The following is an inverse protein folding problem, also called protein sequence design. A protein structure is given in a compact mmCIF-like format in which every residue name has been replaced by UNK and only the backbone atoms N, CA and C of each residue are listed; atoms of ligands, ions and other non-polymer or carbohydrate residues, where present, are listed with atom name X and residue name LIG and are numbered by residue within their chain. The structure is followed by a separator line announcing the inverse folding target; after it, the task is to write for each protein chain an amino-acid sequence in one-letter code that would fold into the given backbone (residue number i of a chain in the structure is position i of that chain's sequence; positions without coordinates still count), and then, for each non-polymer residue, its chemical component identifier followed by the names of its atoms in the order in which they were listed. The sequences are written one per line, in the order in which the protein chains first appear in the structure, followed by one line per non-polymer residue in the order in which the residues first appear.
data_IF_039948578566
#
_entry.id   IF_039948578566
#
_cell.length_a   1.000
_cell.length_b   1.000
_cell.length_c   1.000
_cell.angle_alpha   90.00
_cell.angle_beta   90.00
_cell.angle_gamma   90.00
#
_symmetry.space_group_name_H-M   'P 1'
#
loop_
_entity.id
_entity.type
_entity.pdbx_description
1 polymer ?
#
# COMPACT_ATOMS: atom_id res chain seq x y z
N UNK A 1 -7.39 55.06 -10.35
CA UNK A 1 -6.87 53.96 -10.97
C UNK A 1 -6.16 52.74 -10.25
N UNK A 2 -7.21 52.34 -10.15
CA UNK A 2 -6.58 50.98 -8.82
C UNK A 2 -6.58 49.69 -9.57
N UNK A 3 -4.60 49.74 -9.64
CA UNK A 3 -4.26 48.10 -10.09
C UNK A 3 -4.77 47.15 -8.98
N UNK A 4 -5.16 46.15 -9.72
CA UNK A 4 -5.31 44.86 -9.19
C UNK A 4 -4.42 44.08 -9.54
N UNK A 5 -3.36 44.01 -8.49
CA UNK A 5 -2.09 42.81 -8.80
C UNK A 5 -2.75 41.41 -8.57
N UNK A 6 -3.36 40.47 -9.00
CA UNK A 6 -3.88 39.05 -9.02
C UNK A 6 -2.64 38.28 -8.89
N UNK A 7 -1.93 38.44 -7.30
CA UNK A 7 -0.70 37.30 -7.36
C UNK A 7 -1.48 35.89 -7.49
N UNK A 8 -1.16 35.47 -8.64
CA UNK A 8 -1.67 34.15 -8.73
C UNK A 8 -0.78 32.77 -8.04
N UNK A 9 -0.88 31.86 -7.15
CA UNK A 9 -0.56 31.39 -6.33
C UNK A 9 -0.29 29.78 -7.27
N UNK A 10 0.73 29.47 -8.01
CA UNK A 10 0.87 28.55 -8.88
C UNK A 10 1.35 27.62 -7.54
N UNK A 11 -0.04 26.63 -6.82
CA UNK A 11 0.21 25.44 -6.45
C UNK A 11 0.91 24.44 -6.84
N UNK A 12 2.27 24.65 -6.84
CA UNK A 12 3.34 23.20 -7.53
C UNK A 12 2.54 21.92 -6.83
N UNK A 13 2.56 21.28 -7.62
CA UNK A 13 1.63 20.19 -6.97
C UNK A 13 2.87 18.92 -6.85
N UNK A 14 3.48 19.32 -5.32
CA UNK A 14 4.56 18.49 -5.17
C UNK A 14 4.61 16.48 -5.74
N UNK A 15 4.84 16.43 -6.63
CA UNK A 15 4.65 15.13 -7.04
C UNK A 15 5.34 14.32 -5.60
N UNK A 16 4.78 13.77 -4.91
CA UNK A 16 5.18 12.60 -3.38
C UNK A 16 5.49 11.68 -3.83
N UNK A 17 6.11 10.97 -2.78
CA UNK A 17 6.33 9.32 -3.07
C UNK A 17 4.89 8.53 -2.72
N UNK A 18 4.70 7.57 -4.07
CA UNK A 18 3.11 6.65 -3.72
C UNK A 18 3.42 5.38 -3.50
N UNK A 19 2.60 4.90 -2.45
CA UNK A 19 2.01 3.44 -3.09
C UNK A 19 0.25 3.27 -4.20
N UNK A 20 0.83 2.47 -4.47
CA UNK A 20 -0.65 2.24 -5.69
C UNK A 20 -1.26 0.64 -5.49
N UNK A 21 -2.27 0.54 -5.74
CA UNK A 21 -3.01 -1.02 -5.22
C UNK A 21 -3.99 -0.79 -6.55
N UNK A 22 -3.80 -1.38 -7.75
CA UNK A 22 -4.78 -1.91 -8.64
C UNK A 22 -6.06 -1.99 -8.06
N UNK A 23 -7.48 -1.68 -8.75
CA UNK A 23 -8.35 -2.60 -8.13
C UNK A 23 -8.42 -4.72 -9.10
N UNK A 24 -9.00 -5.12 -8.29
CA UNK A 24 -8.95 -6.64 -8.38
C UNK A 24 -10.43 -6.84 -8.20
N UNK A 25 -10.74 -8.30 -8.90
CA UNK A 25 -11.84 -8.74 -8.20
C UNK A 25 -11.71 -10.18 -8.01
N UNK A 26 -12.48 -10.86 -7.39
CA UNK A 26 -12.76 -12.21 -6.73
C UNK A 26 -13.95 -12.84 -7.32
N UNK A 27 -14.05 -14.29 -7.16
CA UNK A 27 -15.54 -15.03 -7.02
C UNK A 27 -15.61 -15.54 -5.79
N UNK A 28 -17.08 -15.77 -5.21
CA UNK A 28 -16.96 -16.51 -4.12
C UNK A 28 -16.34 -17.55 -4.02
N UNK A 29 -15.83 -18.19 -3.29
CA UNK A 29 -14.96 -19.45 -3.03
C UNK A 29 -13.74 -19.42 -3.74
N UNK A 30 -12.96 -18.25 -4.33
CA UNK A 30 -11.79 -18.18 -4.74
C UNK A 30 -10.54 -17.00 -4.28
N UNK A 31 -9.99 -17.32 -4.86
CA UNK A 31 -8.82 -15.98 -4.04
C UNK A 31 -8.08 -15.55 -5.39
N UNK A 32 -7.37 -13.96 -4.70
CA UNK A 32 -6.88 -13.98 -5.95
C UNK A 32 -5.45 -12.68 -5.02
N UNK A 33 -5.11 -11.65 -5.83
CA UNK A 33 -3.84 -11.00 -5.66
C UNK A 33 -4.12 -9.77 -5.31
N UNK A 34 -3.48 -9.03 -5.11
CA UNK A 34 -3.66 -7.73 -4.29
C UNK A 34 -1.97 -6.78 -4.20
N UNK A 35 -1.72 -6.23 -5.63
CA UNK A 35 -0.23 -5.89 -5.90
C UNK A 35 -0.31 -4.21 -4.81
N UNK A 36 0.98 -4.24 -4.35
CA UNK A 36 1.47 -3.05 -3.34
C UNK A 36 2.41 -2.30 -4.28
N UNK A 37 2.19 -1.19 -5.07
CA UNK A 37 3.11 -0.94 -6.15
C UNK A 37 4.04 0.24 -5.31
N UNK A 38 5.28 0.46 -5.60
CA UNK A 38 5.77 1.91 -4.60
C UNK A 38 6.34 2.47 -6.13
N UNK A 39 5.73 3.90 -6.01
CA UNK A 39 6.60 4.94 -7.08
C UNK A 39 7.14 5.85 -6.22
N UNK A 40 8.51 5.81 -6.44
CA UNK A 40 9.61 6.43 -5.83
C UNK A 40 9.59 8.10 -6.06
N UNK A 41 10.42 8.86 -5.49
CA UNK A 41 10.54 10.64 -6.27
C UNK A 41 11.62 10.09 -6.04
N UNK A 42 12.49 10.87 -7.58
CA UNK A 42 13.71 10.72 -7.14
C UNK A 42 14.66 11.61 -6.67
N UNK A 43 14.10 12.57 -5.70
CA UNK A 43 14.94 13.72 -5.21
C UNK A 43 14.87 12.63 -3.86
N UNK A 44 13.98 11.94 -3.06
CA UNK A 44 13.98 11.45 -1.78
C UNK A 44 13.96 10.01 -1.96
N UNK A 45 14.97 9.42 -2.40
CA UNK A 45 15.16 8.03 -2.51
C UNK A 45 15.10 7.35 -0.98
N UNK A 46 14.26 5.92 -0.78
CA UNK A 46 13.44 5.23 -0.07
C UNK A 46 13.80 3.74 0.12
N UNK A 47 14.80 3.73 1.56
CA UNK A 47 15.13 2.11 1.79
C UNK A 47 14.49 1.42 2.92
N UNK A 48 13.55 2.10 3.27
CA UNK A 48 12.47 0.90 4.05
C UNK A 48 11.06 1.57 4.30
N UNK A 49 10.05 0.84 4.34
CA UNK A 49 8.33 1.06 4.17
C UNK A 49 7.70 0.38 5.48
N UNK A 50 7.06 1.23 6.18
CA UNK A 50 5.80 0.43 6.72
C UNK A 50 4.87 0.99 6.35
N UNK A 51 3.88 -0.02 7.07
CA UNK A 51 1.82 0.60 6.55
C UNK A 51 1.40 -0.33 7.30
N UNK A 52 0.06 -0.34 8.10
CA UNK A 52 -1.55 -1.04 8.33
C UNK A 52 -2.22 -1.56 6.76
N UNK A 53 -2.40 -2.67 6.80
CA UNK A 53 -3.14 -3.16 5.83
C UNK A 53 -4.56 -3.55 6.67
N UNK A 54 -5.49 -3.00 6.14
CA UNK A 54 -6.84 -2.82 6.74
C UNK A 54 -7.12 -3.63 5.42
N UNK A 55 -8.37 -5.06 6.36
CA UNK A 55 -9.24 -6.23 5.11
C UNK A 55 -9.98 -5.77 6.32
N UNK A 56 -11.23 -5.74 4.94
CA UNK A 56 -12.77 -5.69 5.53
C UNK A 56 -13.19 -7.24 5.62
N UNK A 57 -14.14 -7.88 6.58
CA UNK A 57 -14.43 -8.98 7.70
C UNK A 57 -14.92 -10.15 5.80
N UNK A 58 -15.30 -9.29 4.78
CA UNK A 58 -15.84 -10.49 3.85
C UNK A 58 -15.00 -10.67 2.79
N UNK A 59 -13.26 -10.68 3.02
CA UNK A 59 -12.30 -10.93 2.57
C UNK A 59 -12.01 -11.61 3.51
N UNK A 60 -10.86 -12.72 3.61
CA UNK A 60 -9.93 -13.35 3.95
C UNK A 60 -8.41 -13.70 3.78
N UNK A 61 -7.63 -13.10 4.67
CA UNK A 61 -6.00 -12.88 4.55
C UNK A 61 -5.66 -13.12 5.70
N UNK A 62 -4.09 -14.18 5.45
CA UNK A 62 -3.71 -14.14 6.81
C UNK A 62 -2.10 -13.33 6.42
N UNK A 63 -1.40 -13.55 7.62
CA UNK A 63 0.03 -12.48 7.51
C UNK A 63 1.03 -13.27 6.43
N UNK A 64 0.94 -14.80 6.27
CA UNK A 64 1.88 -15.42 5.29
C UNK A 64 1.35 -15.54 4.00
N UNK A 65 0.07 -14.64 3.79
CA UNK A 65 -0.58 -14.05 2.51
C UNK A 65 0.15 -12.99 1.95
N UNK A 66 1.19 -12.16 2.58
CA UNK A 66 1.48 -10.99 2.27
C UNK A 66 3.51 -10.95 2.47
N UNK A 67 3.97 -11.36 0.89
CA UNK A 67 5.26 -11.93 0.44
C UNK A 67 5.79 -10.64 -0.36
N UNK A 68 7.02 -10.94 -0.24
CA UNK A 68 7.95 -9.76 -0.49
C UNK A 68 7.50 -9.59 -2.46
N UNK A 69 7.28 -8.24 -3.03
CA UNK A 69 6.87 -8.06 -4.64
C UNK A 69 8.36 -8.00 -4.97
N UNK A 70 8.42 -8.30 -6.34
CA UNK A 70 9.69 -8.41 -7.31
C UNK A 70 11.04 -7.05 -7.36
N UNK A 71 10.10 -5.81 -6.96
CA UNK A 71 11.12 -4.49 -7.04
C UNK A 71 11.55 -4.76 -5.44
N UNK A 72 11.20 -4.97 -4.44
CA UNK A 72 11.81 -5.36 -2.65
C UNK A 72 12.98 -6.19 -2.97
N UNK A 73 12.80 -7.58 -3.66
CA UNK A 73 13.43 -8.76 -3.62
C UNK A 73 15.03 -8.18 -4.56
N UNK A 74 14.54 -7.34 -5.88
CA UNK A 74 15.66 -6.99 -6.68
C UNK A 74 16.50 -5.74 -5.37
N UNK A 75 15.71 -5.12 -4.50
CA UNK A 75 16.94 -4.82 -3.49
C UNK A 75 17.17 -5.42 -2.00
N UNK A 76 17.05 -6.45 -2.16
CA UNK A 76 17.62 -7.60 -1.41
C UNK A 76 16.81 -7.21 0.29
N UNK A 77 15.50 -6.87 0.18
CA UNK A 77 14.58 -6.34 1.56
C UNK A 77 14.05 -7.85 1.63
N UNK A 78 13.56 -7.76 2.80
CA UNK A 78 12.59 -8.36 3.56
C UNK A 78 11.25 -8.07 3.70
N UNK A 79 10.31 -8.71 3.84
CA UNK A 79 9.14 -8.39 4.35
C UNK A 79 8.38 -8.88 5.77
N UNK A 80 7.98 -8.14 6.42
CA UNK A 80 7.42 -8.98 8.01
C UNK A 80 6.18 -8.58 8.23
N UNK A 81 5.13 -9.24 8.39
CA UNK A 81 3.75 -8.89 8.51
C UNK A 81 3.26 -9.88 9.60
N UNK A 82 2.61 -8.79 10.76
CA UNK A 82 1.39 -9.72 12.35
C UNK A 82 0.25 -9.51 11.59
N UNK A 83 -0.61 -9.95 11.84
CA UNK A 83 -2.08 -10.16 11.66
C UNK A 83 -2.91 -10.38 13.00
N UNK A 84 -3.86 -9.20 13.04
CA UNK A 84 -4.74 -9.17 14.32
C UNK A 84 -6.17 -9.45 13.95
N UNK A 85 -7.15 -9.56 14.38
CA UNK A 85 -8.54 -9.47 14.37
C UNK A 85 -8.57 -7.80 14.63
N UNK A 86 -9.14 -6.64 14.40
CA UNK A 86 -10.08 -5.50 14.46
C UNK A 86 -11.12 -5.68 14.30
N UNK A 87 -12.30 -5.24 15.69
CA UNK A 87 -13.57 -5.15 15.84
C UNK A 87 -13.78 -4.12 14.77
N UNK A 88 -13.26 -3.09 14.25
CA UNK A 88 -13.92 -1.38 13.49
C UNK A 88 -13.44 -1.83 12.07
N UNK A 89 -12.65 -2.98 11.48
CA UNK A 89 -11.53 -2.95 10.13
C UNK A 89 -11.59 -4.64 9.65
N UNK A 90 -12.40 -5.56 10.49
CA UNK A 90 -11.89 -6.80 9.99
C UNK A 90 -10.14 -7.32 10.50
N UNK A 91 -9.57 -7.59 9.51
CA UNK A 91 -8.09 -7.90 9.83
C UNK A 91 -7.40 -7.09 9.43
N UNK A 92 -6.31 -6.66 10.45
CA UNK A 92 -5.02 -6.27 10.23
C UNK A 92 -4.45 -6.76 10.42
N UNK A 93 -2.97 -6.21 9.26
CA UNK A 93 -1.57 -6.69 9.30
C UNK A 93 -0.95 -5.36 9.32
N UNK A 94 0.15 -5.37 10.34
CA UNK A 94 1.12 -4.64 9.92
C UNK A 94 2.34 -5.00 9.42
N UNK A 95 2.92 -4.43 8.34
CA UNK A 95 3.71 -4.75 7.39
C UNK A 95 5.04 -4.05 7.71
N UNK A 96 6.18 -4.53 7.72
CA UNK A 96 7.71 -3.76 7.16
C UNK A 96 8.15 -4.05 6.28
N UNK A 97 8.45 -3.70 5.81
CA UNK A 97 9.42 -3.82 4.27
C UNK A 97 10.90 -3.17 4.65
N UNK A 98 11.90 -3.93 4.87
CA UNK A 98 13.14 -3.26 5.62
C UNK A 98 14.42 -4.44 4.90
N UNK A 99 15.78 -3.66 5.15
CA UNK A 99 16.96 -4.59 5.46
C UNK A 99 18.02 -3.92 4.00
N UNK A 100 18.84 -4.24 4.30
CA UNK A 100 20.26 -3.32 3.58
C UNK A 100 19.99 -1.88 3.68
N UNK A 101 21.00 -1.20 2.68
CA UNK A 101 20.84 0.51 2.17
C UNK A 101 20.45 0.44 0.72
N UNK A 102 20.11 -0.44 0.26
CA UNK A 102 20.14 -0.63 -1.42
C UNK A 102 18.21 0.25 -1.06
N UNK A 103 18.01 1.42 -2.09
CA UNK A 103 17.09 2.24 -2.38
C UNK A 103 16.02 0.91 -3.28
N UNK A 104 14.56 1.51 -2.66
CA UNK A 104 13.36 0.49 -3.03
C UNK A 104 13.34 1.31 -4.78
N UNK A 105 13.41 0.31 -5.62
CA UNK A 105 13.10 1.12 -7.22
C UNK A 105 11.57 0.86 -6.85
N UNK A 106 11.01 1.46 -8.52
CA UNK A 106 9.55 1.23 -8.41
C UNK A 106 9.38 0.29 -9.13
N UNK A 107 8.16 -0.73 -8.45
CA UNK A 107 7.68 -1.66 -8.90
C UNK A 107 7.18 -2.13 -7.78
N UNK A 108 6.46 -3.47 -8.04
CA UNK A 108 5.69 -4.19 -6.55
C UNK A 108 6.76 -4.70 -5.68
N UNK A 109 6.49 -4.22 -4.13
CA UNK A 109 6.90 -4.03 -3.12
C UNK A 109 6.56 -5.05 -2.27
N UNK A 110 5.14 -5.34 -2.50
CA UNK A 110 4.49 -6.32 -1.74
C UNK A 110 2.98 -7.19 -2.75
N UNK A 111 3.33 -8.75 -2.33
CA UNK A 111 1.80 -8.87 -3.42
C UNK A 111 1.21 -9.78 -1.93
N UNK A 112 -0.17 -9.39 -1.81
CA UNK A 112 -1.34 -9.93 -1.49
C UNK A 112 -2.40 -10.71 -1.44
N UNK A 113 -2.06 -11.85 -1.32
CA UNK A 113 -3.42 -13.01 -1.52
C UNK A 113 -4.43 -13.25 -0.55
N UNK A 114 -5.95 -12.94 -1.16
CA UNK A 114 -6.68 -12.95 -0.80
C UNK A 114 -7.56 -13.95 -0.90
N UNK A 115 -8.67 -14.33 -0.77
CA UNK A 115 -9.96 -15.08 -0.69
C UNK A 115 -11.12 -14.53 -0.45
N UNK A 116 -12.29 -14.77 -1.24
CA UNK A 116 -13.99 -14.76 -0.87
C UNK A 116 -13.93 -15.75 -0.36
N UNK A 117 -14.86 -15.71 0.68
CA UNK A 117 -15.18 -16.86 1.45
C UNK A 117 -16.58 -17.38 0.31
N UNK A 118 -16.90 -18.74 0.42
CA UNK A 118 -17.99 -19.43 -1.00
C UNK A 118 -19.52 -19.07 -0.61
N UNK A 119 -19.71 -18.34 0.51
CA UNK A 119 -21.21 -17.44 0.83
C UNK A 119 -20.90 -16.19 0.36
N UNK A 120 -19.62 -15.58 0.58
CA UNK A 120 -19.63 -13.90 0.13
C UNK A 120 -20.45 -13.35 -0.77
N UNK A 121 -21.20 -12.26 -1.07
CA UNK A 121 -22.49 -11.58 -1.64
C UNK A 121 -21.34 -10.49 -2.50
N UNK A 122 -22.05 -10.85 -3.70
CA UNK A 122 -21.32 -9.90 -5.49
C UNK A 122 -21.77 -8.43 -4.13
N UNK A 123 -20.65 -7.64 -4.41
CA UNK A 123 -20.21 -5.90 -4.09
C UNK A 123 -18.87 -6.00 -4.31
N UNK A 124 -18.66 -4.44 -3.96
CA UNK A 124 -17.49 -3.78 -3.41
C UNK A 124 -16.81 -3.72 -2.21
N UNK A 125 -15.70 -4.01 -1.68
CA UNK A 125 -15.19 -4.12 -0.65
C UNK A 125 -14.05 -2.75 -0.90
N UNK A 126 -13.31 -2.22 0.52
CA UNK A 126 -12.47 -1.53 -0.12
C UNK A 126 -11.09 -1.95 1.40
N UNK A 127 -10.18 -2.26 0.65
CA UNK A 127 -8.89 -2.66 1.33
C UNK A 127 -8.60 -1.18 1.50
N UNK A 128 -7.46 -0.91 2.82
CA UNK A 128 -7.00 0.38 2.64
C UNK A 128 -5.56 -0.10 3.35
N UNK A 129 -4.50 0.43 2.55
CA UNK A 129 -3.28 0.58 3.38
C UNK A 129 -2.89 2.10 3.81
N UNK A 130 -2.73 2.24 5.05
CA UNK A 130 -2.90 3.25 6.06
C UNK A 130 -1.67 3.43 6.68
N UNK A 131 -1.53 4.51 7.37
CA UNK A 131 0.28 4.95 8.74
C UNK A 131 0.92 4.30 7.68
N UNK A 132 0.96 4.91 6.30
CA UNK A 132 2.65 4.68 5.25
C UNK A 132 3.81 5.44 5.57
N UNK A 133 4.36 4.70 6.51
CA UNK A 133 5.89 5.47 6.55
C UNK A 133 6.86 4.86 5.73
N UNK A 134 7.83 5.58 4.85
CA UNK A 134 8.98 5.19 4.60
C UNK A 134 10.36 6.01 4.98
N UNK A 135 11.18 5.38 5.28
CA UNK A 135 12.92 5.57 5.57
C UNK A 135 13.51 6.02 4.84
N UNK A 136 13.89 7.13 4.61
CA UNK A 136 15.31 7.67 3.61
C UNK A 136 16.72 7.09 3.58
N UNK A 137 17.26 7.21 2.98
CA UNK A 137 18.95 6.96 2.60
C UNK A 137 19.89 7.75 4.26
N UNK A 138 18.94 9.05 4.40
CA UNK A 138 19.43 9.69 5.52
C UNK A 138 18.91 8.90 6.93
N UNK A 139 18.37 8.27 6.71
CA UNK A 139 17.04 7.39 8.13
C UNK A 139 16.21 8.45 9.22
N UNK A 140 15.50 9.46 7.72
CA UNK A 140 14.44 10.17 8.09
C UNK A 140 12.80 9.25 8.05
N UNK A 141 12.53 9.82 8.08
CA UNK A 141 10.57 9.23 8.16
C UNK A 141 10.15 10.00 7.27
N UNK A 142 9.41 9.67 6.05
CA UNK A 142 8.86 10.02 5.01
C UNK A 142 7.54 9.85 4.91
N UNK A 143 6.71 10.60 5.25
CA UNK A 143 5.35 9.93 5.49
C UNK A 143 4.67 10.04 4.06
N UNK A 144 3.95 9.24 3.49
CA UNK A 144 3.11 8.75 1.99
C UNK A 144 1.84 8.22 2.35
N UNK A 145 1.07 9.11 1.46
CA UNK A 145 -0.39 8.88 1.67
C UNK A 145 -1.17 7.73 1.76
N UNK A 146 -2.26 7.45 2.60
CA UNK A 146 -2.91 6.50 2.62
C UNK A 146 -3.53 6.11 1.12
N UNK A 147 -3.26 4.77 1.22
CA UNK A 147 -4.17 4.18 -0.15
C UNK A 147 -5.36 3.16 -0.25
N UNK A 148 -6.34 3.30 -0.85
CA UNK A 148 -7.17 2.55 -0.97
C UNK A 148 -7.90 1.60 -2.38
N UNK A 149 -8.15 0.24 -2.54
CA UNK A 149 -8.34 -0.95 -3.36
C UNK A 149 -9.48 -1.22 -3.43
N UNK A 150 -10.39 -0.69 -4.15
CA UNK A 150 -11.33 -1.48 -4.50
C UNK A 150 -11.40 -2.98 -4.98
N UNK A 151 -11.90 -4.01 -4.53
CA UNK A 151 -12.20 -5.59 -4.46
C UNK A 151 -13.39 -5.48 -4.91
N UNK A 152 -14.12 -6.35 -6.31
CA UNK A 152 -14.86 -6.14 -6.29
C UNK A 152 -15.29 -8.04 -6.40
N UNK A 153 -16.17 -8.48 -5.57
CA UNK A 153 -16.97 -9.33 -5.88
C UNK A 153 -17.95 -9.79 -6.57
N UNK A 154 -17.76 -11.22 -7.40
CA UNK A 154 -18.27 -11.25 -8.47
C UNK A 154 -18.70 -13.14 -8.98
#
# INVERSE_FOLDING_TARGET
MIRLIITGSLAIAACSQTLETPPAAVAPGSANILRVVFKPKPDRPIVAVQWELAVPGELQIAAADVVTGTAAESAAKSLNCSARNDPKTGKLCVCILAGGVKVLPEGAIAIVKFAAPADAKPGTVTVRLRKIQGVSTELKSVPIADVEAAITIR
#
